data_IF_374666527386
#
_entry.id   IF_374666527386
#
_cell.length_a   1.000
_cell.length_b   1.000
_cell.length_c   1.000
_cell.angle_alpha   90.00
_cell.angle_beta   90.00
_cell.angle_gamma   90.00
#
_symmetry.space_group_name_H-M   'P 1'
#
loop_
_entity.id
_entity.type
_entity.pdbx_description
1 polymer ?
#
# COMPACT_ATOMS: atom_id res chain seq x y z
N UNK A 1 12.78 -22.75 14.14
CA UNK A 1 11.87 -21.97 12.70
C UNK A 1 10.47 -22.50 13.42
N UNK A 2 9.48 -21.87 12.93
CA UNK A 2 7.84 -22.16 13.62
C UNK A 2 7.61 -23.00 13.02
N UNK A 3 7.68 -23.43 11.70
CA UNK A 3 7.41 -24.55 10.81
C UNK A 3 7.83 -26.10 11.61
N UNK A 4 9.01 -25.72 12.39
CA UNK A 4 9.38 -27.09 13.14
C UNK A 4 8.92 -27.38 14.10
N UNK A 5 8.24 -25.97 15.01
CA UNK A 5 8.07 -26.53 16.18
C UNK A 5 6.41 -26.76 16.19
N UNK A 6 5.94 -26.45 15.28
CA UNK A 6 4.42 -26.63 14.62
C UNK A 6 3.66 -28.01 14.28
N UNK A 7 5.52 -28.97 13.64
CA UNK A 7 5.04 -30.32 13.72
C UNK A 7 5.52 -30.94 14.53
N UNK A 8 5.52 -30.19 16.10
CA UNK A 8 5.92 -31.50 17.03
C UNK A 8 4.46 -31.44 17.72
N UNK A 9 4.29 -32.59 18.60
CA UNK A 9 3.13 -32.43 19.77
C UNK A 9 2.56 -31.24 19.92
N UNK A 10 1.69 -30.35 19.77
CA UNK A 10 1.53 -29.55 20.79
C UNK A 10 0.95 -29.55 22.12
N UNK A 11 1.14 -28.44 23.16
CA UNK A 11 -0.03 -28.66 24.26
C UNK A 11 -1.17 -27.73 24.10
N UNK A 12 -2.05 -27.77 25.16
CA UNK A 12 -3.02 -26.90 25.06
C UNK A 12 -3.36 -26.01 25.78
N UNK A 13 -1.98 -25.37 26.37
CA UNK A 13 -1.92 -24.03 27.16
C UNK A 13 -0.69 -23.58 26.93
N UNK A 14 -0.71 -21.86 27.52
CA UNK A 14 0.81 -20.95 26.69
C UNK A 14 1.86 -21.40 27.49
N UNK A 15 1.61 -21.75 29.01
CA UNK A 15 2.55 -22.32 30.09
C UNK A 15 3.21 -23.47 29.77
N UNK A 16 2.65 -24.22 28.99
CA UNK A 16 2.84 -25.63 28.85
C UNK A 16 3.54 -25.75 27.80
N UNK A 17 3.33 -25.11 26.48
CA UNK A 17 3.66 -24.22 25.60
C UNK A 17 5.38 -23.65 26.01
N UNK A 18 5.50 -22.85 26.87
CA UNK A 18 6.33 -21.98 26.65
C UNK A 18 7.75 -23.31 28.06
N UNK A 19 7.53 -24.20 28.95
CA UNK A 19 7.94 -24.92 28.81
C UNK A 19 8.73 -26.12 28.06
N UNK A 20 7.25 -26.82 27.30
CA UNK A 20 8.25 -27.13 26.11
C UNK A 20 8.89 -27.14 24.80
N UNK A 21 8.83 -25.27 24.94
CA UNK A 21 9.91 -24.42 24.06
C UNK A 21 11.12 -24.81 24.40
N UNK A 22 11.14 -24.13 25.62
CA UNK A 22 12.33 -24.37 26.75
C UNK A 22 13.34 -25.66 26.52
N UNK A 23 12.32 -26.44 26.74
CA UNK A 23 12.93 -28.12 26.91
C UNK A 23 13.56 -28.54 25.99
N UNK A 24 12.87 -28.16 24.70
CA UNK A 24 13.29 -27.99 22.91
C UNK A 24 14.71 -27.70 22.82
N UNK A 25 14.37 -26.07 23.15
CA UNK A 25 15.62 -25.76 23.37
C UNK A 25 16.99 -26.24 23.89
N UNK A 26 16.59 -26.32 25.23
CA UNK A 26 17.89 -26.62 25.95
C UNK A 26 18.57 -28.30 25.52
N UNK A 27 17.83 -29.13 24.84
CA UNK A 27 17.96 -30.44 24.03
C UNK A 27 18.87 -30.08 23.00
N UNK A 28 18.38 -28.90 22.30
CA UNK A 28 19.45 -28.17 20.59
C UNK A 28 18.89 -29.08 19.64
N UNK A 29 17.09 -29.23 20.14
CA UNK A 29 16.32 -29.38 19.22
C UNK A 29 15.73 -28.53 18.06
N UNK A 30 15.48 -27.72 18.94
CA UNK A 30 15.67 -26.17 17.64
C UNK A 30 16.75 -25.93 16.58
N UNK A 31 16.14 -25.36 15.51
CA UNK A 31 16.98 -25.26 14.46
C UNK A 31 16.74 -23.72 14.62
N UNK A 32 18.03 -23.04 14.78
CA UNK A 32 18.21 -21.40 14.65
C UNK A 32 17.82 -21.12 13.33
N UNK A 33 16.81 -20.30 13.05
CA UNK A 33 16.04 -19.06 12.11
C UNK A 33 17.31 -18.24 11.82
N UNK A 34 17.58 -17.91 10.29
CA UNK A 34 18.63 -16.89 9.62
C UNK A 34 17.86 -16.00 10.13
N UNK A 35 18.63 -15.25 11.49
CA UNK A 35 18.32 -13.58 11.92
C UNK A 35 19.46 -12.68 11.24
N UNK A 36 18.18 -11.93 9.93
CA UNK A 36 19.13 -10.86 8.97
C UNK A 36 19.63 -9.53 9.95
N UNK A 37 20.57 -9.18 9.25
CA UNK A 37 21.46 -8.25 9.68
C UNK A 37 20.71 -6.97 10.42
N UNK A 38 20.99 -5.73 11.10
CA UNK A 38 20.70 -4.58 11.49
C UNK A 38 19.85 -4.25 10.34
N UNK A 39 20.33 -3.71 9.07
CA UNK A 39 20.21 -2.88 7.85
C UNK A 39 19.14 -3.84 7.79
N UNK A 40 19.14 -4.96 7.03
CA UNK A 40 17.51 -5.60 6.74
C UNK A 40 16.59 -5.91 7.22
N UNK A 41 17.07 -5.94 8.82
CA UNK A 41 15.54 -5.69 9.66
C UNK A 41 15.34 -4.22 9.65
N UNK A 42 15.55 -3.12 9.77
CA UNK A 42 15.21 -1.88 9.05
C UNK A 42 14.78 -1.63 8.03
N UNK A 43 14.88 -2.01 6.99
CA UNK A 43 14.04 -2.07 5.51
C UNK A 43 13.02 -2.79 5.78
N UNK A 44 12.99 -3.83 6.08
CA UNK A 44 12.20 -4.98 6.41
C UNK A 44 10.71 -4.26 7.35
N UNK A 45 11.25 -3.11 8.40
CA UNK A 45 10.24 -2.98 9.12
C UNK A 45 9.61 -1.82 8.28
N UNK A 46 10.29 -0.84 7.51
CA UNK A 46 9.90 0.80 6.36
C UNK A 46 9.07 0.08 5.49
N UNK A 47 9.26 -1.22 5.23
CA UNK A 47 8.36 -1.87 3.60
C UNK A 47 7.26 -2.22 4.91
N UNK A 48 7.19 -2.54 5.70
CA UNK A 48 5.97 -2.92 6.40
C UNK A 48 5.24 -2.07 6.34
N UNK A 49 5.77 -0.60 7.38
CA UNK A 49 4.68 0.14 6.87
C UNK A 49 4.52 0.94 5.79
N UNK A 50 5.36 1.20 4.98
CA UNK A 50 5.04 1.55 3.87
C UNK A 50 3.58 0.63 3.13
N UNK A 51 3.87 -0.72 3.09
CA UNK A 51 2.82 -1.46 2.76
C UNK A 51 1.17 -0.87 3.47
N UNK A 52 1.36 -1.00 4.82
CA UNK A 52 0.08 -0.65 5.55
C UNK A 52 -0.28 0.66 5.43
N UNK A 53 0.58 1.47 4.65
CA UNK A 53 -0.02 2.56 4.72
C UNK A 53 -0.53 2.65 2.99
N UNK A 54 0.12 1.97 2.34
CA UNK A 54 -0.60 1.35 1.09
C UNK A 54 -2.31 0.91 0.96
N UNK A 55 -2.21 0.17 2.18
CA UNK A 55 -3.78 -0.24 2.34
C UNK A 55 -4.57 0.53 2.88
N UNK A 56 -3.79 1.83 3.87
CA UNK A 56 -4.86 2.81 4.06
C UNK A 56 -5.34 3.36 3.28
N UNK A 57 -4.55 3.81 1.90
CA UNK A 57 -4.72 4.83 1.05
C UNK A 57 -5.34 3.90 -0.04
N UNK A 58 -5.70 2.51 -0.21
CA UNK A 58 -6.50 2.05 -0.68
C UNK A 58 -7.98 1.92 -0.14
N UNK A 59 -8.25 1.94 0.89
CA UNK A 59 -9.45 2.58 1.54
C UNK A 59 -9.62 3.63 1.61
N UNK A 60 -9.54 4.59 1.53
CA UNK A 60 -9.80 6.03 0.86
C UNK A 60 -10.13 6.08 -0.32
N UNK A 61 -9.55 5.28 -1.52
CA UNK A 61 -9.90 5.28 -2.93
C UNK A 61 -12.14 4.61 -2.74
N UNK A 62 -11.39 3.59 -2.21
CA UNK A 62 -12.89 3.05 -1.65
C UNK A 62 -14.01 3.95 -1.39
N UNK A 63 -13.40 5.22 -0.33
CA UNK A 63 -14.57 5.85 0.26
C UNK A 63 -14.59 6.91 -1.02
N UNK A 64 -14.03 7.59 -1.77
CA UNK A 64 -13.89 8.22 -2.60
C UNK A 64 -15.24 7.98 -3.80
N UNK A 65 -14.97 6.53 -4.07
CA UNK A 65 -15.36 6.00 -4.84
C UNK A 65 -17.31 6.00 -4.41
N UNK A 66 -17.17 5.38 -2.82
CA UNK A 66 -18.56 5.21 -2.11
C UNK A 66 -19.42 6.43 -2.23
N UNK A 67 -18.67 7.96 -2.28
CA UNK A 67 -19.10 8.88 -1.84
C UNK A 67 -19.44 9.43 -2.84
N UNK A 68 -19.15 9.25 -4.49
CA UNK A 68 -19.52 9.50 -5.82
C UNK A 68 -20.76 8.28 -6.01
N UNK A 69 -20.89 7.33 -6.19
CA UNK A 69 -21.68 6.72 -5.87
C UNK A 69 -22.87 6.70 -5.25
N UNK A 70 -23.18 7.19 -4.27
CA UNK A 70 -23.80 7.58 -3.46
C UNK A 70 -25.02 9.08 -3.92
N UNK A 71 -23.59 9.91 -4.14
CA UNK A 71 -24.43 10.97 -4.83
C UNK A 71 -24.90 11.19 -6.28
N UNK A 72 -24.89 9.55 -6.92
CA UNK A 72 -25.47 8.72 -8.05
C UNK A 72 -24.51 9.20 -9.47
N UNK A 73 -23.30 10.01 -8.61
CA UNK A 73 -21.95 9.76 -10.16
C UNK A 73 -20.78 9.22 -10.07
N UNK A 74 -21.52 8.22 -11.45
CA UNK A 74 -20.69 7.25 -11.94
C UNK A 74 -19.47 7.23 -12.40
N UNK A 75 -18.82 8.09 -11.95
CA UNK A 75 -16.92 8.52 -12.23
C UNK A 75 -16.35 7.05 -12.28
N UNK A 76 -16.49 6.05 -11.79
CA UNK A 76 -15.67 4.65 -11.76
C UNK A 76 -15.70 3.65 -13.20
N UNK A 77 -17.02 4.81 -13.58
CA UNK A 77 -17.57 3.68 -14.78
C UNK A 77 -16.92 3.88 -16.21
N UNK A 78 -16.75 5.34 -16.12
CA UNK A 78 -15.99 5.99 -17.63
C UNK A 78 -14.44 6.36 -17.42
N UNK A 79 -14.13 6.38 -15.86
CA UNK A 79 -12.52 6.48 -15.86
C UNK A 79 -11.75 5.01 -14.96
N UNK A 80 -11.09 5.01 -15.62
CA UNK A 80 -10.38 3.64 -14.82
C UNK A 80 -9.79 3.47 -13.18
N UNK A 81 -9.34 5.27 -13.28
CA UNK A 81 -8.46 5.36 -12.02
C UNK A 81 -9.21 6.92 -11.79
N UNK A 82 -9.69 6.80 -10.81
CA UNK A 82 -10.53 8.40 -9.73
C UNK A 82 -9.36 8.74 -9.16
N UNK A 83 -8.27 8.31 -8.34
CA UNK A 83 -6.68 9.07 -8.16
C UNK A 83 -5.74 9.43 -9.32
N UNK A 84 -6.05 8.87 -10.86
CA UNK A 84 -5.34 9.22 -11.75
C UNK A 84 -5.41 10.70 -12.44
N UNK A 85 -4.96 11.35 -12.99
CA UNK A 85 -5.19 12.97 -13.20
C UNK A 85 -6.16 13.39 -13.66
N UNK A 86 -6.99 12.56 -14.38
CA UNK A 86 -8.15 12.86 -14.99
C UNK A 86 -9.58 13.38 -13.70
N UNK A 87 -9.63 12.01 -13.29
CA UNK A 87 -9.86 11.26 -12.07
C UNK A 87 -10.04 12.98 -10.80
N UNK A 88 -8.82 13.45 -10.23
CA UNK A 88 -8.47 14.32 -9.59
C UNK A 88 -8.39 15.15 -10.18
N UNK A 89 -8.27 15.63 -11.62
CA UNK A 89 -8.85 17.11 -11.78
C UNK A 89 -10.51 17.25 -11.61
N UNK A 90 -11.12 16.18 -11.80
CA UNK A 90 -12.78 16.91 -11.92
C UNK A 90 -13.31 16.25 -10.35
N UNK A 91 -12.91 15.49 -9.70
CA UNK A 91 -13.29 15.43 -8.29
C UNK A 91 -12.44 16.70 -7.30
N UNK A 92 -11.45 17.35 -8.02
CA UNK A 92 -11.25 19.01 -7.37
C UNK A 92 -12.14 20.27 -7.89
N UNK A 93 -12.53 19.73 -8.76
CA UNK A 93 -13.99 21.05 -9.67
C UNK A 93 -14.78 20.68 -9.01
N UNK A 94 -15.09 19.02 -8.98
CA UNK A 94 -15.85 19.11 -8.21
C UNK A 94 -16.32 19.75 -6.83
N UNK A 95 -15.18 19.59 -5.56
CA UNK A 95 -14.99 19.89 -4.66
C UNK A 95 -15.13 21.83 -4.38
N UNK A 96 -13.98 22.17 -5.62
CA UNK A 96 -14.87 23.43 -5.75
C UNK A 96 -16.22 24.47 -5.95
N UNK A 97 -16.93 23.18 -5.80
CA UNK A 97 -18.30 23.54 -6.09
C UNK A 97 -18.84 23.54 -7.71
N UNK A 98 -18.32 23.31 -8.82
CA UNK A 98 -18.32 23.16 -10.04
C UNK A 98 -19.24 21.72 -10.36
N UNK A 99 -20.26 22.28 -10.76
CA UNK A 99 -21.58 21.05 -11.10
C UNK A 99 -22.22 20.39 -12.16
N UNK A 100 -21.39 21.86 -13.64
CA UNK A 100 -21.32 21.53 -14.75
C UNK A 100 -20.92 20.38 -15.36
N UNK A 101 -21.82 19.29 -15.73
CA UNK A 101 -21.43 18.14 -16.52
C UNK A 101 -20.29 18.22 -17.73
N UNK A 102 -20.78 19.20 -18.60
CA UNK A 102 -19.80 19.40 -19.70
C UNK A 102 -18.26 19.98 -19.63
N UNK A 103 -18.38 20.45 -18.36
CA UNK A 103 -17.20 21.36 -17.94
C UNK A 103 -16.41 20.50 -17.49
N UNK A 104 -16.95 20.06 -16.05
CA UNK A 104 -16.28 18.97 -15.51
C UNK A 104 -15.70 17.70 -16.43
N UNK A 105 -16.58 17.07 -17.19
CA UNK A 105 -15.73 15.99 -18.51
C UNK A 105 -14.52 16.74 -19.56
N UNK A 106 -15.04 18.39 -19.15
CA UNK A 106 -13.87 18.61 -20.46
C UNK A 106 -12.40 18.48 -19.83
N UNK A 107 -12.60 18.63 -18.23
CA UNK A 107 -11.36 18.21 -17.40
C UNK A 107 -10.38 16.90 -17.74
N UNK A 108 -11.30 15.85 -18.40
CA UNK A 108 -10.64 14.49 -18.16
C UNK A 108 -9.70 14.35 -19.79
N UNK A 109 -8.92 13.67 -19.83
CA UNK A 109 -7.26 14.06 -20.28
C UNK A 109 -7.73 12.88 -21.94
N UNK A 110 -6.88 13.47 -22.98
CA UNK A 110 -7.29 12.92 -24.10
C UNK A 110 -7.57 11.14 -24.42
N UNK A 111 -6.82 10.37 -23.52
CA UNK A 111 -6.32 9.15 -23.61
C UNK A 111 -7.76 8.18 -22.78
N UNK A 112 -8.40 8.97 -22.17
CA UNK A 112 -9.63 8.59 -21.56
C UNK A 112 -10.09 7.60 -22.59
N UNK A 113 -10.75 6.18 -21.92
CA UNK A 113 -11.43 5.38 -23.49
C UNK A 113 -12.87 5.82 -23.48
N UNK A 114 -13.48 6.44 -22.75
CA UNK A 114 -15.03 6.75 -22.58
C UNK A 114 -14.75 8.34 -23.30
N UNK A 115 -16.10 8.66 -24.44
CA UNK A 115 -16.00 10.00 -25.05
C UNK A 115 -16.53 10.75 -23.91
N UNK A 116 -16.50 12.31 -23.91
CA UNK A 116 -16.75 13.33 -23.37
C UNK A 116 -18.00 13.73 -23.11
N UNK A 117 -19.39 12.61 -23.84
CA UNK A 117 -20.65 12.96 -24.10
C UNK A 117 -20.87 11.63 -22.47
N UNK A 118 -20.26 10.48 -22.70
CA UNK A 118 -20.09 9.71 -21.67
C UNK A 118 -19.66 10.10 -20.54
N UNK A 119 -18.53 10.59 -20.70
CA UNK A 119 -18.43 11.30 -18.86
C UNK A 119 -19.27 12.25 -18.42
N UNK A 120 -19.65 13.17 -19.50
CA UNK A 120 -20.40 13.94 -18.63
C UNK A 120 -21.95 13.83 -18.22
N UNK A 121 -22.80 12.37 -18.96
CA UNK A 121 -23.43 11.56 -18.55
C UNK A 121 -23.80 11.31 -16.91
N UNK A 122 -22.19 10.74 -16.94
CA UNK A 122 -21.63 9.91 -15.97
C UNK A 122 -21.30 10.81 -14.19
N UNK A 123 -21.60 12.55 -14.74
CA UNK A 123 -21.07 13.12 -13.59
C UNK A 123 -22.78 14.05 -13.73
N UNK A 124 -23.95 13.38 -13.68
CA UNK A 124 -25.06 14.04 -13.45
C UNK A 124 -25.31 13.22 -12.28
N UNK A 125 -25.37 14.48 -11.31
CA UNK A 125 -25.60 13.62 -9.91
C UNK A 125 -26.42 14.64 -8.53
N UNK A 126 -27.05 13.99 -7.33
CA UNK A 126 -27.55 15.07 -6.65
C UNK A 126 -26.70 15.98 -5.70
N UNK A 127 -25.02 15.60 -5.75
CA UNK A 127 -24.69 16.77 -4.85
C UNK A 127 -24.67 17.21 -3.58
N UNK A 128 -25.21 16.01 -2.98
CA UNK A 128 -25.43 16.08 -0.91
C UNK A 128 -24.20 16.83 -0.10
N UNK A 129 -24.32 17.84 0.34
CA UNK A 129 -23.37 18.21 1.57
C UNK A 129 -22.85 17.27 1.82
N UNK A 130 -23.67 16.44 3.42
CA UNK A 130 -22.55 15.57 3.46
C UNK A 130 -21.68 14.81 3.19
N UNK A 131 -22.35 14.14 1.79
CA UNK A 131 -21.43 13.27 0.89
C UNK A 131 -20.24 13.80 0.09
N UNK A 132 -20.65 15.21 -0.17
CA UNK A 132 -19.26 16.00 -0.70
C UNK A 132 -18.44 16.02 0.41
N UNK A 133 -19.01 16.45 1.90
CA UNK A 133 -17.77 16.52 2.78
C UNK A 133 -17.03 15.23 3.73
N UNK A 134 -17.51 13.93 2.92
CA UNK A 134 -17.16 12.46 3.25
C UNK A 134 -15.89 12.51 2.28
N UNK A 135 -16.48 12.86 0.57
CA UNK A 135 -15.47 12.79 -0.22
C UNK A 135 -14.23 13.54 -0.36
N UNK A 136 -14.62 15.09 0.51
CA UNK A 136 -13.32 16.25 0.80
C UNK A 136 -12.32 15.24 1.29
N UNK A 137 -13.13 14.85 2.88
CA UNK A 137 -12.27 13.92 3.90
C UNK A 137 -11.55 12.65 2.84
N UNK A 138 -11.89 12.40 2.46
CA UNK A 138 -11.27 10.98 2.17
C UNK A 138 -10.17 11.46 1.08
N UNK A 139 -10.19 12.58 0.15
CA UNK A 139 -9.39 12.97 -0.63
C UNK A 139 -7.77 13.58 0.06
N UNK A 140 -8.01 14.19 1.46
CA UNK A 140 -7.46 15.01 2.09
C UNK A 140 -6.58 13.80 2.92
N UNK A 141 -7.40 12.67 3.21
CA UNK A 141 -6.40 11.68 3.86
C UNK A 141 -5.94 11.10 2.84
N UNK A 142 -6.15 10.00 1.53
CA UNK A 142 -6.07 9.80 0.73
C UNK A 142 -4.48 10.44 0.21
N UNK A 143 -4.33 11.72 -0.18
CA UNK A 143 -2.93 12.62 0.02
C UNK A 143 -1.94 12.67 0.96
N UNK A 144 -2.34 12.26 2.27
CA UNK A 144 -1.94 12.22 3.28
C UNK A 144 -0.51 10.80 3.47
N UNK A 145 -1.79 9.60 3.32
CA UNK A 145 -0.72 8.51 3.48
C UNK A 145 -0.08 8.53 2.25
N UNK A 146 -0.24 9.04 0.98
CA UNK A 146 0.67 9.29 -0.50
C UNK A 146 2.14 10.05 0.37
N UNK A 147 1.94 10.97 0.64
CA UNK A 147 3.10 11.18 1.67
C UNK A 147 3.93 10.93 2.36
N UNK A 148 3.07 10.33 3.15
CA UNK A 148 3.30 9.59 4.29
C UNK A 148 4.55 7.99 3.49
N UNK A 149 4.00 7.59 2.12
CA UNK A 149 4.43 6.40 1.88
C UNK A 149 5.48 7.04 0.84
N UNK A 150 5.82 8.37 0.31
CA UNK A 150 7.21 8.47 -0.25
C UNK A 150 8.11 9.10 1.00
N UNK A 151 7.47 9.61 2.45
CA UNK A 151 8.81 9.56 3.48
C UNK A 151 9.30 7.85 3.58
N UNK A 152 8.52 7.07 3.72
CA UNK A 152 9.31 5.80 4.12
C UNK A 152 9.88 5.30 2.72
N UNK A 153 9.24 5.77 1.53
CA UNK A 153 10.64 5.22 0.07
C UNK A 153 11.63 6.03 0.68
N UNK A 154 11.92 7.30 0.67
CA UNK A 154 12.85 7.95 0.72
C UNK A 154 14.02 7.69 1.80
N UNK A 155 13.21 7.04 3.30
CA UNK A 155 13.95 6.15 4.04
C UNK A 155 14.50 4.96 3.62
N UNK A 156 13.52 4.11 3.19
CA UNK A 156 14.59 3.07 2.75
C UNK A 156 15.39 3.11 1.64
N UNK A 157 15.50 3.90 0.81
CA UNK A 157 16.16 4.67 -0.38
C UNK A 157 17.94 4.92 0.52
N UNK A 158 17.53 5.98 1.09
CA UNK A 158 18.61 6.51 2.02
C UNK A 158 19.56 4.77 3.03
N UNK A 159 18.80 4.39 3.16
CA UNK A 159 19.71 3.13 4.22
C UNK A 159 19.98 2.10 2.90
N UNK A 160 19.04 2.04 2.08
CA UNK A 160 19.69 1.19 0.90
C UNK A 160 21.14 1.11 0.02
N UNK A 161 21.53 3.24 0.29
CA UNK A 161 22.82 3.45 -0.47
C UNK A 161 23.87 3.13 0.94
N UNK A 162 23.58 3.15 2.11
CA UNK A 162 24.35 3.21 3.04
C UNK A 162 24.64 1.46 2.99
N UNK A 163 23.92 0.94 3.13
CA UNK A 163 23.80 -0.18 2.79
C UNK A 163 25.15 -0.63 2.10
N UNK A 164 24.36 -0.60 0.64
CA UNK A 164 25.15 -0.41 -0.29
C UNK A 164 26.87 -0.31 -0.45
N UNK A 165 27.32 0.98 0.23
CA UNK A 165 28.44 1.58 0.30
C UNK A 165 29.06 0.76 1.26
N UNK A 166 28.73 0.33 2.77
CA UNK A 166 29.14 -0.64 3.19
C UNK A 166 29.65 -2.15 2.57
N UNK A 167 28.76 -2.90 1.99
CA UNK A 167 29.21 -3.80 1.21
C UNK A 167 30.87 -3.32 0.11
N UNK A 168 30.42 -2.31 -0.57
CA UNK A 168 31.80 -2.13 -1.25
C UNK A 168 33.09 -1.87 -0.56
N UNK A 169 32.97 -1.61 0.68
CA UNK A 169 34.08 -1.44 1.27
C UNK A 169 34.05 -2.76 1.97
N UNK A 170 33.57 -3.66 2.43
CA UNK A 170 33.96 -5.14 2.91
C UNK A 170 33.80 -6.03 1.38
N UNK A 171 34.11 -5.99 0.33
CA UNK A 171 34.34 -6.73 -0.74
C UNK A 171 35.40 -7.63 -0.85
N UNK A 172 35.11 -9.31 0.07
CA UNK A 172 35.46 -10.16 -0.14
C UNK A 172 35.12 -11.19 -1.56
N UNK A 173 35.66 -11.01 -2.44
CA UNK A 173 34.91 -11.42 -3.86
C UNK A 173 33.85 -12.93 -3.40
N UNK A 174 32.89 -12.90 -3.80
CA UNK A 174 31.79 -13.38 -3.40
C UNK A 174 32.22 -14.84 -4.19
N UNK A 175 32.55 -15.94 -2.96
CA UNK A 175 32.46 -17.30 -4.00
C UNK A 175 31.37 -17.97 -4.23
N UNK A 176 31.26 -17.91 -5.87
CA UNK A 176 30.08 -18.55 -7.10
C UNK A 176 29.86 -20.04 -6.53
N UNK A 177 29.23 -20.36 -5.44
CA UNK A 177 28.90 -21.39 -5.58
C UNK A 177 28.57 -22.25 -7.18
N UNK A 178 29.31 -22.78 -7.91
CA UNK A 178 28.97 -24.12 -8.69
C UNK A 178 28.05 -24.94 -8.34
N UNK A 179 26.48 -24.70 -9.07
CA UNK A 179 25.82 -25.78 -8.72
C UNK A 179 26.35 -26.98 -9.59
N UNK A 180 26.44 -27.99 -8.56
CA UNK A 180 26.67 -29.25 -9.32
C UNK A 180 25.56 -29.85 -9.75
N UNK A 181 25.93 -30.23 -11.24
CA UNK A 181 24.87 -30.93 -12.22
C UNK A 181 24.29 -32.46 -11.75
N UNK A 182 23.48 -32.57 -11.39
CA UNK A 182 22.92 -34.20 -11.35
C UNK A 182 22.58 -34.15 -12.98
#
# INVERSE_FOLDING_TARGET
>A
NPLDVKNLAGHKTDSADAEWLMLLHRYGLLKPCYQPGNAARQIRNLTRQRNNLLRSAEKQILYMQKSLELMNVKLSTVISDVTGLSGRRIISAILAGNRIPEYLASLAMSNCKASKEEIALSLEGTWDADLLFTLKQSVEAYDFFINQIADCDHEIEKLLKLYQAQMDTNSEPLVRYKRKKS
#
